data_IF_966273248910
#
_entry.id   IF_966273248910
#
_cell.length_a   1.000
_cell.length_b   1.000
_cell.length_c   1.000
_cell.angle_alpha   90.00
_cell.angle_beta   90.00
_cell.angle_gamma   90.00
#
_symmetry.space_group_name_H-M   'P 1'
#
loop_
_entity.id
_entity.type
_entity.pdbx_description
1 polymer ?
#
# COMPACT_ATOMS: atom_id res chain seq x y z
N UNK A 1 -26.53 12.53 -16.13
CA UNK A 1 -26.32 13.22 -14.72
C UNK A 1 -27.64 12.55 -13.58
N UNK A 2 -29.15 12.46 -14.23
CA UNK A 2 -30.01 11.69 -13.50
C UNK A 2 -29.92 10.43 -13.12
N UNK A 3 -29.70 9.68 -13.82
CA UNK A 3 -29.21 8.13 -14.59
C UNK A 3 -28.20 8.01 -13.35
N UNK A 4 -26.47 8.61 -13.63
CA UNK A 4 -25.98 8.36 -12.55
C UNK A 4 -26.41 8.61 -10.98
N UNK A 5 -27.09 9.46 -10.74
CA UNK A 5 -27.86 10.01 -9.27
C UNK A 5 -28.49 8.66 -8.75
N UNK A 6 -29.34 8.15 -9.65
CA UNK A 6 -30.05 6.43 -9.47
C UNK A 6 -29.14 5.58 -9.25
N UNK A 7 -28.50 5.48 -10.64
CA UNK A 7 -27.39 4.23 -10.35
C UNK A 7 -26.61 4.14 -8.94
N UNK A 8 -26.03 5.16 -8.48
CA UNK A 8 -26.00 5.41 -7.11
C UNK A 8 -26.75 5.39 -5.50
N UNK A 9 -27.95 5.55 -6.09
CA UNK A 9 -29.00 5.39 -4.64
C UNK A 9 -29.17 4.40 -5.06
N UNK A 10 -28.94 3.27 -5.70
CA UNK A 10 -29.45 2.02 -6.25
C UNK A 10 -28.79 0.68 -5.15
N UNK A 11 -30.08 0.13 -4.60
CA UNK A 11 -29.59 -1.21 -3.77
C UNK A 11 -28.35 -2.31 -4.56
N UNK A 12 -28.60 -2.10 -6.33
CA UNK A 12 -27.91 -2.99 -6.85
C UNK A 12 -26.36 -2.64 -6.82
N UNK A 13 -25.22 -3.82 -6.80
CA UNK A 13 -24.30 -3.96 -6.84
C UNK A 13 -23.54 -3.09 -7.93
N UNK A 14 -22.59 -2.12 -7.94
CA UNK A 14 -22.35 -0.85 -8.27
C UNK A 14 -21.37 -1.84 -9.73
N UNK A 15 -21.21 -1.56 -11.13
CA UNK A 15 -20.71 -2.07 -11.92
C UNK A 15 -19.18 -1.68 -11.54
N UNK A 16 -18.13 -3.24 -11.35
CA UNK A 16 -16.72 -3.43 -10.94
C UNK A 16 -16.19 -2.72 -12.47
N UNK A 17 -15.12 -1.86 -12.10
CA UNK A 17 -13.81 -2.59 -13.54
C UNK A 17 -13.22 -3.22 -13.31
N UNK A 18 -12.66 -3.59 -14.16
CA UNK A 18 -11.04 -4.17 -14.59
C UNK A 18 -10.36 -3.55 -13.51
N UNK A 19 -9.65 -4.18 -12.90
CA UNK A 19 -8.06 -3.35 -11.63
C UNK A 19 -7.40 -3.47 -12.77
N UNK A 20 -6.77 -3.92 -13.63
CA UNK A 20 -6.17 -3.74 -14.91
C UNK A 20 -6.24 -2.38 -15.55
N UNK A 21 -7.27 -1.45 -16.00
CA UNK A 21 -7.45 -0.52 -16.25
C UNK A 21 -6.65 0.81 -15.44
N UNK A 22 -6.41 0.01 -14.24
CA UNK A 22 -5.47 1.32 -13.43
C UNK A 22 -4.11 1.49 -13.98
N UNK A 23 -3.30 2.38 -14.37
CA UNK A 23 -2.15 2.73 -14.62
C UNK A 23 -1.74 2.04 -13.86
N UNK A 24 -0.31 1.56 -14.09
CA UNK A 24 0.16 0.70 -13.29
C UNK A 24 0.00 -0.40 -12.50
N UNK A 25 -0.68 -0.88 -12.66
CA UNK A 25 -1.42 -2.39 -11.78
C UNK A 25 -0.41 -3.50 -12.50
N UNK A 26 -0.32 -3.37 -13.61
CA UNK A 26 0.68 -4.31 -14.17
C UNK A 26 2.21 -4.66 -13.35
N UNK A 27 2.72 -3.66 -13.41
CA UNK A 27 4.10 -3.37 -12.87
C UNK A 27 3.82 -3.48 -11.34
N UNK A 28 2.68 -3.18 -10.78
CA UNK A 28 2.51 -3.09 -9.21
C UNK A 28 2.47 -4.92 -8.26
N UNK A 29 1.57 -5.68 -9.68
CA UNK A 29 1.24 -7.04 -9.29
C UNK A 29 2.71 -8.09 -9.42
N UNK A 30 3.56 -7.52 -11.08
CA UNK A 30 4.39 -8.35 -10.99
C UNK A 30 5.78 -7.75 -9.73
N UNK A 31 5.94 -6.61 -9.32
CA UNK A 31 6.53 -6.82 -8.07
C UNK A 31 6.16 -7.26 -7.01
N UNK A 32 4.96 -7.30 -6.39
CA UNK A 32 3.80 -7.85 -5.43
C UNK A 32 4.66 -9.54 -5.66
N UNK A 33 4.21 -10.13 -6.72
CA UNK A 33 4.67 -11.74 -7.48
C UNK A 33 6.46 -11.86 -7.34
N UNK A 34 6.85 -10.87 -7.68
CA UNK A 34 8.50 -11.51 -7.73
C UNK A 34 8.82 -11.11 -6.17
N UNK A 35 8.50 -10.69 -5.46
CA UNK A 35 8.70 -10.55 -3.74
C UNK A 35 8.21 -12.03 -3.39
N UNK A 36 7.18 -12.41 -3.21
CA UNK A 36 6.82 -13.43 -2.80
C UNK A 36 7.48 -14.53 -3.46
N UNK A 37 7.65 -14.65 -4.45
CA UNK A 37 8.27 -15.82 -5.24
C UNK A 37 10.06 -15.58 -4.92
N UNK A 38 10.40 -14.49 -4.45
CA UNK A 38 11.83 -14.62 -3.79
C UNK A 38 11.71 -14.75 -2.35
N UNK A 39 10.91 -14.69 -1.82
CA UNK A 39 11.02 -14.63 -0.60
C UNK A 39 11.07 -13.72 0.20
N UNK A 40 11.45 -12.28 -0.39
CA UNK A 40 11.49 -10.94 -0.21
C UNK A 40 10.52 -10.56 1.38
N UNK A 41 11.11 -9.87 2.42
CA UNK A 41 10.40 -9.15 3.67
C UNK A 41 9.01 -8.17 2.44
N UNK A 42 8.29 -8.54 3.06
CA UNK A 42 7.18 -6.97 2.73
C UNK A 42 6.71 -6.86 3.72
N UNK A 43 6.43 -5.66 3.82
CA UNK A 43 5.85 -4.64 4.83
C UNK A 43 4.44 -3.71 4.15
N UNK A 44 3.57 -3.85 5.08
CA UNK A 44 1.85 -3.21 4.62
C UNK A 44 2.27 -2.48 5.69
N UNK A 45 2.36 -0.66 4.94
CA UNK A 45 1.90 0.64 5.90
C UNK A 45 0.77 1.29 5.88
N UNK A 46 0.47 1.51 6.97
CA UNK A 46 -1.30 1.88 6.73
C UNK A 46 -1.35 3.06 8.04
N UNK A 47 -2.47 3.86 8.16
CA UNK A 47 -2.85 4.76 8.76
C UNK A 47 -3.46 4.16 9.93
N UNK A 48 -3.66 5.24 11.13
CA UNK A 48 -3.99 4.96 12.24
C UNK A 48 -5.72 4.93 12.52
N UNK A 49 -6.04 4.83 11.54
CA UNK A 49 -7.63 5.37 11.27
C UNK A 49 -8.51 3.90 10.94
N UNK A 50 -9.56 3.84 10.88
CA UNK A 50 -10.41 2.51 11.20
C UNK A 50 -10.42 2.47 9.79
N UNK A 51 -10.22 3.02 8.69
CA UNK A 51 -9.71 3.14 6.55
C UNK A 51 -8.56 2.48 7.01
N UNK A 52 -7.62 2.77 7.73
CA UNK A 52 -6.26 2.47 7.70
C UNK A 52 -6.23 1.44 8.19
N UNK A 53 -6.49 0.61 9.26
CA UNK A 53 -6.35 -0.23 10.49
C UNK A 53 -6.98 -1.37 9.36
N UNK A 54 -8.26 -1.30 9.28
CA UNK A 54 -9.10 -2.80 8.02
C UNK A 54 -8.30 -2.96 6.62
N UNK A 55 -7.74 -1.80 6.10
CA UNK A 55 -7.21 -1.92 4.68
C UNK A 55 -5.70 -2.42 5.03
N UNK A 56 -4.71 -2.67 6.03
CA UNK A 56 -3.72 -3.44 6.67
C UNK A 56 -4.32 -4.70 6.84
N UNK A 57 -5.06 -4.61 7.26
CA UNK A 57 -5.75 -6.12 7.91
C UNK A 57 -5.96 -7.25 6.74
N UNK A 58 -6.91 -6.52 5.71
CA UNK A 58 -7.38 -6.99 4.29
C UNK A 58 -6.21 -7.27 3.39
N UNK A 59 -4.72 -6.33 3.69
CA UNK A 59 -4.03 -6.59 2.71
C UNK A 59 -2.82 -7.89 2.81
N UNK A 60 -2.95 -7.66 4.82
CA UNK A 60 -2.05 -9.09 5.13
C UNK A 60 -2.71 -10.34 5.08
N UNK A 61 -3.91 -10.16 5.19
CA UNK A 61 -4.90 -11.83 4.94
C UNK A 61 -4.51 -12.05 3.55
N UNK A 62 -4.70 -10.87 2.11
CA UNK A 62 -4.04 -11.35 1.02
C UNK A 62 -3.01 -12.10 0.69
N UNK A 63 -2.15 -11.35 1.28
CA UNK A 63 -0.88 -11.32 0.94
C UNK A 63 -0.25 -13.09 1.78
N UNK A 64 -0.70 -13.51 2.80
CA UNK A 64 -0.18 -14.34 3.49
C UNK A 64 -0.87 -15.55 3.00
N UNK A 65 -2.18 -15.39 2.76
CA UNK A 65 -3.09 -16.73 1.65
C UNK A 65 -2.36 -16.67 0.21
N UNK A 66 -1.46 -15.49 -0.23
CA UNK A 66 -0.26 -16.04 -1.38
C UNK A 66 1.13 -16.48 -1.09
N UNK A 67 1.41 -16.62 0.35
CA UNK A 67 2.10 -17.40 0.54
C UNK A 67 3.40 -16.55 0.89
N UNK A 68 2.89 -15.15 1.14
CA UNK A 68 4.33 -13.60 1.17
C UNK A 68 4.75 -13.79 2.58
N UNK A 69 6.22 -13.82 2.74
CA UNK A 69 6.65 -13.66 4.37
C UNK A 69 6.61 -11.85 4.53
N UNK A 70 5.26 -11.59 5.29
CA UNK A 70 5.06 -9.95 5.55
C UNK A 70 4.28 -9.51 6.84
N UNK A 71 5.02 -8.36 6.95
CA UNK A 71 4.73 -7.77 8.19
C UNK A 71 3.43 -6.34 8.18
N UNK A 72 3.33 -5.60 9.03
CA UNK A 72 2.78 -4.43 9.04
C UNK A 72 3.28 -3.39 10.00
N UNK A 73 3.22 -2.09 9.54
CA UNK A 73 3.43 -1.08 10.05
C UNK A 73 2.56 0.22 10.33
N UNK A 74 2.14 0.43 11.77
CA UNK A 74 1.16 1.40 11.39
C UNK A 74 1.78 2.76 12.24
N UNK A 75 1.66 3.81 11.94
CA UNK A 75 2.74 4.67 12.89
C UNK A 75 1.69 5.18 13.91
N UNK A 76 2.49 6.01 15.12
CA UNK A 76 1.26 6.40 16.23
C UNK A 76 0.77 7.81 16.03
N UNK A 77 -0.43 8.07 16.20
CA UNK A 77 -0.64 8.92 16.44
C UNK A 77 -0.11 10.22 16.79
N UNK A 78 0.39 9.96 17.98
CA UNK A 78 0.88 10.88 18.92
C UNK A 78 2.40 11.35 18.50
N UNK A 79 3.41 10.17 18.43
CA UNK A 79 4.46 10.75 17.94
C UNK A 79 5.05 10.60 16.55
N UNK A 80 4.17 10.45 15.56
CA UNK A 80 5.07 10.06 13.50
C UNK A 80 3.99 10.86 13.42
N UNK A 81 2.87 11.41 13.69
CA UNK A 81 1.88 12.13 12.65
C UNK A 81 1.58 11.81 11.02
N UNK A 82 0.61 12.37 10.83
CA UNK A 82 -0.16 11.61 9.68
C UNK A 82 0.99 11.39 8.32
N UNK A 83 0.50 10.39 7.77
CA UNK A 83 1.35 9.39 6.35
C UNK A 83 2.32 9.36 6.71
N UNK A 84 3.42 9.21 5.69
CA UNK A 84 4.62 7.88 5.14
C UNK A 84 5.59 9.50 6.02
N UNK A 85 6.34 8.63 6.68
CA UNK A 85 7.60 9.00 7.56
C UNK A 85 8.75 8.29 7.24
N UNK A 86 9.88 9.11 7.63
CA UNK A 86 11.14 8.61 6.99
C UNK A 86 11.92 7.82 7.98
N UNK A 87 11.59 7.96 9.20
CA UNK A 87 11.72 7.23 10.19
C UNK A 87 11.42 6.05 10.79
N UNK A 88 10.00 5.80 10.54
CA UNK A 88 9.65 4.21 10.16
C UNK A 88 9.78 3.75 8.93
N UNK A 89 10.18 4.32 7.71
CA UNK A 89 10.92 3.63 6.84
C UNK A 89 11.99 2.94 7.39
N UNK A 90 12.67 3.67 7.50
CA UNK A 90 14.15 3.56 8.24
C UNK A 90 14.24 2.03 9.30
N UNK A 91 13.08 2.03 10.07
CA UNK A 91 13.22 1.06 10.67
C UNK A 91 12.08 -0.17 10.54
N UNK A 92 11.15 -0.16 9.18
CA UNK A 92 10.70 -0.94 8.73
C UNK A 92 12.20 -1.94 7.41
N UNK A 93 12.61 -0.93 7.06
CA UNK A 93 14.15 -1.46 6.52
C UNK A 93 15.02 -1.81 7.45
N UNK A 94 14.99 -1.79 8.57
CA UNK A 94 15.95 -2.15 9.33
C UNK A 94 15.77 -3.76 9.48
N UNK A 95 14.44 -3.70 9.83
CA UNK A 95 13.35 -5.20 9.84
C UNK A 95 13.67 -6.09 8.96
N UNK A 96 14.46 -5.84 7.72
CA UNK A 96 14.23 -6.86 6.95
C UNK A 96 13.29 -6.82 5.65
N UNK A 97 12.42 -5.54 5.72
CA UNK A 97 11.56 -5.28 4.39
C UNK A 97 12.58 -5.07 3.42
N UNK A 98 11.93 -5.34 1.70
CA UNK A 98 12.51 -5.34 0.72
C UNK A 98 11.43 -4.64 0.08
N UNK A 99 10.09 -4.67 0.53
CA UNK A 99 8.90 -4.21 -0.05
C UNK A 99 8.45 -3.73 0.66
N UNK A 100 7.48 -2.54 0.87
CA UNK A 100 6.67 -1.22 1.41
C UNK A 100 5.49 -1.19 0.51
N UNK A 101 4.07 -2.40 1.01
CA UNK A 101 3.11 -1.48 0.03
C UNK A 101 2.18 -0.35 1.11
N UNK A 102 1.90 0.48 0.59
CA UNK A 102 0.87 1.88 1.42
C UNK A 102 -0.13 1.59 1.40
N UNK A 103 -1.01 1.73 2.18
CA UNK A 103 -2.25 1.37 2.07
C UNK A 103 -3.31 2.90 2.66
N UNK A 104 -4.11 3.70 2.23
CA UNK A 104 -4.56 4.44 2.79
C UNK A 104 -3.89 5.70 3.48
N UNK A 105 -2.81 6.10 2.95
CA UNK A 105 -1.87 6.71 3.13
C UNK A 105 -1.05 8.32 1.99
N UNK A 106 -2.02 8.10 1.49
CA UNK A 106 -1.96 9.00 0.03
C UNK A 106 -0.80 9.31 -0.74
N UNK A 107 -0.92 9.45 -2.44
CA UNK A 107 0.15 9.16 -2.63
C UNK A 107 1.33 10.18 -2.86
N UNK A 108 0.95 11.37 -2.51
CA UNK A 108 1.59 12.81 -2.46
C UNK A 108 2.75 12.50 -1.52
N UNK A 109 2.74 11.54 -0.48
CA UNK A 109 3.46 11.41 0.28
C UNK A 109 4.74 10.86 0.13
N UNK A 110 4.43 9.54 -0.45
CA UNK A 110 5.75 9.02 -1.70
C UNK A 110 6.71 10.04 -2.12
N UNK A 111 6.24 10.86 -3.18
CA UNK A 111 6.81 12.02 -3.49
C UNK A 111 8.03 12.62 -2.86
N UNK A 112 7.59 12.80 -1.85
CA UNK A 112 8.32 13.90 -1.00
C UNK A 112 9.34 12.78 -0.20
N UNK A 113 9.43 11.56 -0.61
CA UNK A 113 10.27 10.76 0.14
C UNK A 113 11.17 10.41 -1.12
N UNK A 114 11.31 10.48 -2.29
CA UNK A 114 11.87 10.15 -3.56
C UNK A 114 12.99 10.59 -3.55
N UNK A 115 12.64 12.59 -2.98
CA UNK A 115 13.52 13.48 -2.71
C UNK A 115 14.45 13.39 -1.68
N UNK A 116 14.39 13.03 -0.52
CA UNK A 116 15.16 12.99 0.48
C UNK A 116 15.91 11.85 0.84
N UNK A 117 15.41 10.89 0.50
CA UNK A 117 16.70 9.53 0.96
C UNK A 117 17.27 8.72 -0.33
N UNK A 118 18.46 8.59 0.04
CA UNK A 118 19.35 7.87 -1.10
C UNK A 118 18.58 6.22 -0.71
N UNK A 119 18.20 5.59 0.25
CA UNK A 119 17.89 4.59 1.02
C UNK A 119 17.21 3.81 -0.68
N UNK A 120 16.01 4.21 -1.55
CA UNK A 120 16.09 3.58 -2.65
C UNK A 120 16.24 4.10 -3.81
N UNK A 121 17.66 3.23 -3.75
CA UNK A 121 18.30 3.17 -5.44
C UNK A 121 17.27 2.46 -6.30
N UNK A 122 17.98 2.98 -7.61
CA UNK A 122 16.72 2.83 -8.54
C UNK A 122 16.05 1.23 -9.30
N UNK A 123 16.44 0.35 -8.14
CA UNK A 123 16.13 -0.91 -8.95
C UNK A 123 15.20 -1.61 -7.77
N UNK A 124 14.25 -0.54 -6.39
CA UNK A 124 13.21 -1.46 -6.01
C UNK A 124 12.21 -0.24 -5.84
N UNK A 125 11.14 -0.88 -5.79
CA UNK A 125 9.64 -0.04 -5.86
C UNK A 125 9.12 -0.13 -5.21
N UNK A 126 8.32 1.39 -4.70
CA UNK A 126 7.44 1.29 -3.77
C UNK A 126 5.91 1.69 -4.52
N UNK A 127 5.36 0.69 -3.83
CA UNK A 127 3.45 0.85 -4.00
C UNK A 127 2.98 1.30 -3.34
N UNK A 128 1.84 2.11 -3.73
CA UNK A 128 0.97 3.04 -3.27
C UNK A 128 -0.26 3.01 -3.59
N UNK A 129 -1.16 2.19 -2.64
CA UNK A 129 -2.68 2.20 -3.37
C UNK A 129 -3.46 3.08 -2.50
N UNK A 130 -3.98 3.93 -3.29
CA UNK A 130 -4.95 5.42 -2.26
C UNK A 130 -6.30 4.36 -2.32
#
# INVERSE_FOLDING_TARGET
MVEDVVEFLSDKPRKTYDPYLLKGMDDAVELVLGAIETGAGICVYGDYDADGVTSVALMMDVLRAAGAECSYYIPSRFDEGYGLNSDALDRIKKAGAELVITVDCGCSSCCRLHKRSPCFSAHRPFLSFA
#
